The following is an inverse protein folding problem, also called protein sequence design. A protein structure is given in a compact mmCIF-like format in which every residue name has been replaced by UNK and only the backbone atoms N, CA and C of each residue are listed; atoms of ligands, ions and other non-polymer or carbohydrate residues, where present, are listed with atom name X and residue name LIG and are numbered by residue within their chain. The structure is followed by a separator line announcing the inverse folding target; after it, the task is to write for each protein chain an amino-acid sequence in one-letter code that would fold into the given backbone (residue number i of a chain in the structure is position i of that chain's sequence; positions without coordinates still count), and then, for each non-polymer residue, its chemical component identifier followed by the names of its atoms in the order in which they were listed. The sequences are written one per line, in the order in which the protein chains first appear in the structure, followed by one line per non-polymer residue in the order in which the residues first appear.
data_IF_489848147238
#
_entry.id   IF_489848147238
#
_cell.length_a   1.000
_cell.length_b   1.000
_cell.length_c   1.000
_cell.angle_alpha   90.00
_cell.angle_beta   90.00
_cell.angle_gamma   90.00
#
_symmetry.space_group_name_H-M   'P 1'
#
loop_
_entity.id
_entity.type
_entity.pdbx_description
1 polymer ?
#
# COMPACT_ATOMS: atom_id res chain seq x y z
N UNK A 1 48.23 13.16 -21.64
CA UNK A 1 48.20 13.01 -20.35
C UNK A 1 46.77 13.25 -20.11
N UNK A 2 45.15 12.98 -20.31
CA UNK A 2 44.20 13.23 -20.78
C UNK A 2 43.37 13.49 -19.41
N UNK A 3 42.81 14.95 -18.79
CA UNK A 3 42.39 15.12 -17.55
C UNK A 3 40.91 14.75 -17.83
N UNK A 4 40.55 13.68 -16.80
CA UNK A 4 39.05 12.81 -16.66
C UNK A 4 37.96 13.84 -16.78
N UNK A 5 37.23 14.10 -17.69
CA UNK A 5 36.02 14.61 -17.49
C UNK A 5 35.17 15.37 -16.25
N UNK A 6 34.99 14.46 -15.39
CA UNK A 6 34.09 13.76 -13.70
C UNK A 6 35.46 15.43 -12.87
N UNK A 7 36.70 15.65 -12.75
CA UNK A 7 37.58 15.98 -12.33
C UNK A 7 37.41 17.60 -12.85
N UNK A 8 37.11 17.80 -14.10
CA UNK A 8 37.23 19.22 -14.23
C UNK A 8 35.58 19.44 -14.27
N UNK A 9 34.52 19.02 -14.06
CA UNK A 9 33.27 19.11 -13.63
C UNK A 9 33.25 19.47 -11.88
N UNK A 10 33.63 18.66 -11.12
CA UNK A 10 34.30 18.64 -9.54
C UNK A 10 34.51 20.14 -9.44
N UNK A 11 35.83 20.13 -10.19
CA UNK A 11 36.64 21.58 -10.34
C UNK A 11 35.75 23.14 -10.12
N UNK A 12 35.15 22.70 -11.37
CA UNK A 12 34.13 23.89 -12.01
C UNK A 12 32.78 24.23 -11.23
N UNK A 13 32.46 22.99 -10.28
CA UNK A 13 31.69 23.24 -8.87
C UNK A 13 31.83 23.73 -7.79
N UNK A 14 33.45 23.04 -7.55
CA UNK A 14 33.77 23.90 -6.29
C UNK A 14 33.99 25.95 -6.60
N UNK A 15 34.92 26.02 -7.66
CA UNK A 15 34.51 27.05 -7.62
C UNK A 15 33.65 27.76 -8.26
N UNK A 16 32.63 27.72 -8.63
CA UNK A 16 31.03 28.20 -8.40
C UNK A 16 30.54 28.33 -7.02
N UNK A 17 30.93 27.13 -6.09
CA UNK A 17 30.23 27.32 -4.63
C UNK A 17 31.29 28.72 -4.08
N UNK A 18 32.43 28.23 -4.52
CA UNK A 18 33.12 29.17 -3.62
C UNK A 18 32.86 31.07 -3.69
N UNK A 19 32.62 31.11 -5.52
CA UNK A 19 31.82 32.46 -5.53
C UNK A 19 30.79 32.70 -4.83
N UNK A 20 29.71 31.83 -5.03
CA UNK A 20 28.49 32.20 -4.11
C UNK A 20 28.68 32.25 -2.44
N UNK A 21 29.85 31.84 -1.91
CA UNK A 21 30.07 31.94 -0.95
C UNK A 21 30.82 33.64 0.00
N UNK A 22 31.38 33.87 -1.41
CA UNK A 22 31.99 35.17 -1.71
C UNK A 22 31.35 36.52 -1.63
N UNK A 23 30.52 35.95 -2.73
CA UNK A 23 29.05 36.88 -2.74
C UNK A 23 28.28 37.36 -1.67
N UNK A 24 28.18 36.35 -0.58
CA UNK A 24 27.53 36.58 0.74
C UNK A 24 28.26 37.26 1.69
N UNK A 25 29.50 37.00 1.63
CA UNK A 25 30.69 37.84 2.72
C UNK A 25 30.49 39.01 2.08
N UNK A 26 30.48 39.74 1.04
CA UNK A 26 30.61 41.24 0.80
C UNK A 26 29.03 42.05 1.31
N UNK A 27 28.28 41.10 1.94
CA UNK A 27 26.78 42.04 1.94
C UNK A 27 27.13 42.74 3.70
N UNK A 28 28.24 43.22 4.04
CA UNK A 28 28.20 44.61 5.62
C UNK A 28 28.52 45.34 4.91
N UNK A 29 27.11 46.27 5.56
CA UNK A 29 26.58 47.85 5.55
C UNK A 29 27.75 48.75 5.25
N UNK A 30 27.43 49.73 4.75
CA UNK A 30 27.49 50.95 5.48
C UNK A 30 26.39 52.12 5.29
N UNK A 31 26.10 52.32 6.74
CA UNK A 31 25.27 53.91 6.93
C UNK A 31 23.97 54.07 6.60
N UNK A 32 23.08 54.99 7.30
CA UNK A 32 22.25 55.47 7.19
C UNK A 32 22.24 57.13 7.15
N UNK A 33 21.83 57.45 5.43
CA UNK A 33 22.39 58.86 5.03
C UNK A 33 20.70 58.75 4.51
N UNK A 34 20.39 60.30 4.69
CA UNK A 34 19.16 60.58 3.69
C UNK A 34 18.60 60.34 2.51
N UNK A 35 16.99 60.41 2.16
CA UNK A 35 16.10 60.46 0.91
C UNK A 35 16.56 61.94 -0.15
N UNK A 36 16.52 61.52 -1.22
CA UNK A 36 14.60 60.95 -1.89
C UNK A 36 15.51 60.59 -3.25
N UNK A 37 14.13 60.39 -4.11
CA UNK A 37 13.49 60.85 -5.43
C UNK A 37 13.97 59.82 -6.37
N UNK A 38 13.99 58.37 -6.48
CA UNK A 38 13.74 58.09 -7.69
C UNK A 38 13.48 56.63 -7.76
N UNK A 39 12.25 56.52 -6.88
CA UNK A 39 11.16 55.08 -6.32
C UNK A 39 10.51 54.36 -8.09
N UNK A 40 10.47 55.16 -9.08
CA UNK A 40 9.74 54.73 -10.10
C UNK A 40 11.34 53.58 -10.89
N UNK A 41 11.96 53.65 -11.02
CA UNK A 41 12.95 52.52 -11.68
C UNK A 41 13.61 51.51 -10.88
N UNK A 42 13.56 51.53 -9.75
CA UNK A 42 13.57 49.81 -8.47
C UNK A 42 12.81 49.27 -8.53
N UNK A 43 10.97 50.00 -8.87
CA UNK A 43 9.94 48.95 -8.83
C UNK A 43 10.37 47.79 -10.15
N UNK A 44 10.53 47.94 -11.16
CA UNK A 44 10.88 47.79 -12.23
C UNK A 44 11.91 46.29 -11.92
N UNK A 45 13.04 47.33 -11.45
CA UNK A 45 14.44 45.97 -11.29
C UNK A 45 13.85 44.60 -9.97
N UNK A 46 13.14 45.37 -9.23
CA UNK A 46 12.33 44.02 -8.21
C UNK A 46 10.92 43.58 -8.71
N UNK A 47 10.60 43.57 -9.65
CA UNK A 47 9.56 42.60 -10.04
C UNK A 47 10.42 41.79 -11.17
N UNK A 48 11.20 42.39 -11.92
CA UNK A 48 11.87 40.99 -12.94
C UNK A 48 13.30 40.25 -11.99
N UNK A 49 13.70 40.70 -10.65
CA UNK A 49 14.32 40.26 -9.34
C UNK A 49 13.18 38.85 -8.94
N UNK A 50 11.86 39.29 -8.66
CA UNK A 50 10.88 38.44 -7.93
C UNK A 50 10.63 37.18 -8.71
N UNK A 51 10.32 37.78 -10.27
CA UNK A 51 9.94 36.41 -11.26
C UNK A 51 11.26 35.67 -11.62
N UNK A 52 12.32 35.93 -10.96
CA UNK A 52 13.49 34.92 -11.27
C UNK A 52 13.76 34.34 -9.83
N UNK A 53 13.41 34.52 -8.91
CA UNK A 53 13.42 33.90 -7.62
C UNK A 53 12.49 32.64 -7.73
N UNK A 54 11.49 33.27 -8.23
CA UNK A 54 9.63 32.09 -7.68
C UNK A 54 9.76 31.05 -8.43
N UNK A 55 10.35 30.72 -10.12
CA UNK A 55 10.09 29.85 -10.76
C UNK A 55 10.66 28.83 -11.23
N UNK A 56 11.47 28.64 -9.77
CA UNK A 56 12.50 27.81 -9.81
C UNK A 56 12.67 26.05 -10.29
N UNK A 57 10.99 25.83 -9.85
CA UNK A 57 10.79 24.26 -9.22
C UNK A 57 9.61 23.90 -10.65
N UNK A 58 8.74 23.99 -11.57
CA UNK A 58 7.94 23.44 -12.36
C UNK A 58 8.39 23.33 -13.91
N UNK A 59 9.91 23.35 -14.17
CA UNK A 59 10.25 23.06 -15.50
C UNK A 59 10.50 21.89 -15.84
N UNK A 60 10.99 20.97 -14.92
CA UNK A 60 11.92 19.66 -15.51
C UNK A 60 10.54 18.82 -15.74
N UNK A 61 9.43 18.60 -16.00
CA UNK A 61 8.34 17.54 -15.73
C UNK A 61 8.07 17.13 -17.29
N UNK A 62 8.50 18.03 -18.34
CA UNK A 62 8.26 17.77 -19.75
C UNK A 62 8.71 17.17 -20.56
N UNK A 63 9.58 16.67 -20.04
CA UNK A 63 11.01 16.00 -20.71
C UNK A 63 11.01 14.24 -20.14
N UNK A 64 10.05 14.12 -19.27
CA UNK A 64 10.01 12.48 -18.97
C UNK A 64 9.58 11.65 -20.04
N UNK A 65 9.68 10.89 -20.56
CA UNK A 65 9.45 10.34 -21.74
C UNK A 65 8.67 9.05 -20.90
N UNK A 66 7.30 8.77 -21.50
CA UNK A 66 6.07 7.77 -21.26
C UNK A 66 6.74 6.71 -21.81
N UNK A 67 6.73 5.27 -21.09
CA UNK A 67 6.95 4.12 -21.58
C UNK A 67 6.00 3.01 -21.31
N UNK A 68 6.02 1.87 -21.95
CA UNK A 68 4.52 1.24 -21.59
C UNK A 68 3.87 0.85 -20.85
N UNK A 69 3.08 0.33 -20.63
CA UNK A 69 2.26 0.78 -19.29
C UNK A 69 2.95 -0.33 -17.97
N UNK A 70 2.71 -0.56 -16.96
CA UNK A 70 3.35 -1.10 -16.11
C UNK A 70 2.17 -3.08 -16.29
N UNK A 71 2.78 -3.84 -16.81
CA UNK A 71 2.60 -4.90 -17.10
C UNK A 71 1.61 -5.34 -15.82
N UNK A 72 0.50 -6.15 -16.10
CA UNK A 72 -0.44 -6.46 -14.84
C UNK A 72 -0.16 -7.98 -14.89
N UNK A 73 0.84 -8.04 -13.60
CA UNK A 73 1.01 -9.61 -13.58
C UNK A 73 -0.01 -10.27 -12.47
N UNK A 74 -1.16 -10.74 -13.94
CA UNK A 74 -2.70 -11.39 -13.76
C UNK A 74 -1.70 -12.94 -12.86
N UNK A 75 -1.24 -13.06 -11.57
CA UNK A 75 -1.17 -14.15 -10.71
C UNK A 75 -2.13 -14.87 -10.36
N UNK A 76 -3.53 -14.59 -10.51
CA UNK A 76 -4.68 -15.23 -10.39
C UNK A 76 -5.41 -15.03 -11.96
N UNK A 77 -4.57 -15.10 -13.45
CA UNK A 77 -5.25 -15.45 -14.04
C UNK A 77 -6.19 -13.92 -14.99
N UNK A 78 -6.78 -13.75 -15.81
CA UNK A 78 -7.18 -12.43 -16.18
C UNK A 78 -8.77 -11.99 -15.49
N UNK A 79 -8.70 -10.65 -15.15
CA UNK A 79 -9.70 -10.33 -13.82
C UNK A 79 -11.13 -10.88 -14.80
N UNK A 80 -12.02 -11.14 -13.98
CA UNK A 80 -13.48 -11.14 -14.09
C UNK A 80 -14.37 -10.91 -13.19
N UNK A 81 -15.46 -11.01 -13.69
CA UNK A 81 -16.49 -10.02 -12.68
C UNK A 81 -16.77 -10.67 -11.23
N UNK A 82 -17.00 -12.26 -11.33
CA UNK A 82 -16.84 -13.20 -9.63
C UNK A 82 -15.51 -13.96 -9.65
N UNK A 83 -14.62 -13.68 -9.74
CA UNK A 83 -12.99 -14.35 -9.74
C UNK A 83 -12.16 -12.89 -9.30
N UNK A 84 -11.25 -13.94 -8.46
CA UNK A 84 -10.08 -13.19 -7.99
C UNK A 84 -10.92 -11.61 -7.28
N UNK A 85 -10.34 -10.66 -7.66
CA UNK A 85 -10.56 -9.18 -7.33
C UNK A 85 -11.87 -8.31 -7.89
N UNK A 86 -12.19 -9.24 -8.92
CA UNK A 86 -13.20 -8.52 -9.66
C UNK A 86 -12.49 -7.75 -10.73
N UNK A 87 -13.54 -6.81 -11.57
CA UNK A 87 -13.11 -6.13 -12.47
C UNK A 87 -13.30 -4.55 -11.83
N UNK A 88 -12.16 -3.20 -12.18
CA UNK A 88 -12.82 -2.00 -11.89
C UNK A 88 -14.38 -1.95 -11.92
N UNK A 89 -14.91 -1.19 -11.67
CA UNK A 89 -16.25 -0.38 -11.51
C UNK A 89 -15.97 0.74 -12.06
N UNK A 90 -16.35 1.14 -13.46
CA UNK A 90 -16.74 2.28 -14.01
C UNK A 90 -17.61 3.11 -13.16
N UNK A 91 -16.91 4.42 -12.85
CA UNK A 91 -17.71 5.54 -12.17
C UNK A 91 -17.45 5.83 -10.44
N UNK A 92 -16.79 4.42 -10.03
CA UNK A 92 -16.29 4.60 -9.01
C UNK A 92 -14.68 4.92 -8.47
N UNK A 93 -13.78 5.28 -9.79
CA UNK A 93 -12.55 5.93 -9.51
C UNK A 93 -12.56 6.93 -9.18
N UNK A 94 -11.85 7.34 -8.27
CA UNK A 94 -11.30 8.17 -7.56
C UNK A 94 -9.62 8.88 -7.41
N UNK A 95 -9.40 9.59 -8.03
CA UNK A 95 -8.57 10.35 -7.90
C UNK A 95 -8.03 11.12 -6.14
N UNK A 96 -7.67 10.52 -5.46
CA UNK A 96 -7.69 11.35 -4.41
C UNK A 96 -7.06 12.26 -3.88
N UNK A 97 -5.60 12.45 -4.53
CA UNK A 97 -4.63 13.58 -4.67
C UNK A 97 -3.56 12.88 -5.85
N UNK A 98 -2.88 14.08 -6.40
CA UNK A 98 -1.83 14.33 -7.11
C UNK A 98 -0.74 15.22 -6.71
N UNK A 99 -0.52 15.66 -5.41
CA UNK A 99 -0.26 16.96 -5.58
C UNK A 99 1.18 16.38 -4.22
N UNK A 100 1.11 15.24 -3.48
CA UNK A 100 1.67 15.02 -2.47
C UNK A 100 3.24 15.03 -2.65
N UNK A 101 4.08 16.22 -2.81
CA UNK A 101 5.44 16.63 -2.61
C UNK A 101 6.20 15.10 -2.46
N UNK A 102 7.73 14.78 -2.90
CA UNK A 102 8.28 14.04 -2.65
C UNK A 102 9.18 14.30 -1.69
N UNK A 103 9.88 13.91 -0.70
CA UNK A 103 10.84 14.87 0.42
C UNK A 103 12.09 15.26 -0.40
N UNK A 104 12.96 14.51 -1.35
CA UNK A 104 13.46 14.54 -1.75
C UNK A 104 13.54 14.92 -3.24
N UNK A 105 12.50 15.42 -3.68
CA UNK A 105 12.09 16.09 -5.13
C UNK A 105 11.62 15.26 -6.06
N UNK A 106 11.31 15.41 -7.26
CA UNK A 106 11.05 14.93 -8.20
C UNK A 106 9.31 14.40 -8.53
N UNK A 107 9.03 13.78 -9.45
CA UNK A 107 7.41 13.41 -9.84
C UNK A 107 6.23 13.47 -8.13
N UNK A 108 5.48 14.32 -8.17
CA UNK A 108 4.93 14.40 -6.81
C UNK A 108 4.10 12.96 -6.51
N UNK A 109 3.57 12.23 -5.00
CA UNK A 109 2.80 11.23 -5.39
C UNK A 109 1.33 11.30 -5.40
N UNK A 110 0.99 10.44 -5.97
CA UNK A 110 -0.63 10.37 -5.98
C UNK A 110 -1.36 9.27 -5.42
N UNK A 111 -2.29 9.24 -4.97
CA UNK A 111 -3.42 8.20 -4.28
C UNK A 111 -4.99 8.09 -5.64
N UNK A 112 -4.89 6.85 -5.62
CA UNK A 112 -6.54 6.72 -5.94
C UNK A 112 -7.03 5.54 -5.09
N UNK A 113 -8.45 5.87 -5.59
CA UNK A 113 -9.38 4.35 -4.93
C UNK A 113 -10.17 4.05 -5.90
N UNK A 114 -10.93 3.05 -5.86
CA UNK A 114 -11.82 2.53 -7.07
C UNK A 114 -13.09 1.27 -6.78
N UNK A 115 -13.88 1.32 -6.57
CA UNK A 115 -14.57 0.46 -6.34
C UNK A 115 -14.10 -1.19 -7.29
N UNK A 116 -14.76 -2.51 -7.01
CA UNK A 116 -14.36 -3.87 -7.82
C UNK A 116 -15.91 -4.60 -7.50
N UNK A 117 -16.26 -5.16 -8.97
CA UNK A 117 -17.55 -5.74 -9.27
C UNK A 117 -18.00 -7.00 -8.15
N UNK A 118 -16.63 -7.11 -7.32
CA UNK A 118 -16.83 -8.20 -6.42
C UNK A 118 -16.78 -7.71 -5.29
N UNK A 119 -17.32 -6.48 -5.03
CA UNK A 119 -17.08 -5.60 -3.68
C UNK A 119 -16.05 -5.18 -2.89
N UNK A 120 -15.06 -5.29 -3.42
CA UNK A 120 -13.84 -4.53 -2.70
C UNK A 120 -13.82 -3.28 -3.13
N UNK A 121 -13.01 -2.59 -1.75
CA UNK A 121 -12.59 -0.92 -2.77
C UNK A 121 -10.93 -1.44 -2.54
N UNK A 122 -10.48 -0.58 -3.46
CA UNK A 122 -9.06 -0.63 -3.38
C UNK A 122 -8.66 0.75 -3.57
N UNK A 123 -7.23 0.67 -3.47
CA UNK A 123 -6.66 1.75 -3.52
C UNK A 123 -5.15 1.55 -4.10
N UNK A 124 -4.89 2.44 -5.33
CA UNK A 124 -3.20 2.85 -5.84
C UNK A 124 -2.58 3.73 -5.95
N UNK A 125 -1.26 3.56 -4.99
CA UNK A 125 -0.10 5.12 -4.29
C UNK A 125 0.61 4.21 -5.92
N UNK A 126 1.49 6.06 -6.53
CA UNK A 126 2.68 5.75 -7.55
C UNK A 126 2.81 7.18 -7.43
N UNK A 127 3.41 7.57 -8.45
CA UNK A 127 4.03 8.86 -8.88
C UNK A 127 3.73 9.30 -10.09
N UNK A 128 2.66 10.43 -10.14
CA UNK A 128 2.41 11.40 -10.83
C UNK A 128 2.87 12.10 -12.00
N UNK A 129 2.85 11.59 -13.09
CA UNK A 129 3.01 12.21 -14.40
C UNK A 129 1.44 12.45 -15.24
N UNK A 130 1.44 13.97 -15.38
CA UNK A 130 -0.14 14.30 -16.33
C UNK A 130 -1.27 13.84 -15.75
N UNK A 131 -1.26 14.12 -14.20
CA UNK A 131 -2.75 13.49 -13.97
C UNK A 131 -2.62 11.74 -14.02
N UNK A 132 -1.81 11.26 -14.08
CA UNK A 132 -1.70 9.87 -14.03
C UNK A 132 -0.95 9.43 -13.03
N UNK A 133 -1.08 7.91 -12.43
CA UNK A 133 -0.37 7.47 -11.58
C UNK A 133 0.58 6.24 -11.84
N UNK A 134 1.39 5.93 -11.57
CA UNK A 134 2.53 5.60 -12.73
C UNK A 134 3.65 5.16 -11.70
N UNK A 135 4.91 4.51 -12.28
CA UNK A 135 5.95 3.91 -11.77
C UNK A 135 7.19 4.42 -12.69
N UNK A 136 8.23 5.02 -12.49
CA UNK A 136 9.65 5.32 -12.90
C UNK A 136 10.14 4.32 -12.89
N UNK A 137 11.22 3.89 -14.27
CA UNK A 137 11.78 2.82 -14.79
C UNK A 137 13.46 3.34 -13.73
N UNK A 138 13.29 3.79 -12.41
CA UNK A 138 14.95 3.84 -11.71
C UNK A 138 14.99 2.70 -10.61
N UNK A 139 16.26 2.83 -10.03
CA UNK A 139 15.91 1.83 -9.42
C UNK A 139 16.15 0.00 -9.99
N UNK A 140 16.48 0.01 -11.40
CA UNK A 140 16.27 -1.08 -11.56
C UNK A 140 14.77 -1.70 -12.52
N UNK A 141 13.63 -1.03 -12.03
CA UNK A 141 12.53 -1.06 -12.50
C UNK A 141 12.68 -1.42 -13.88
N UNK A 142 11.27 -1.71 -14.58
CA UNK A 142 11.68 -1.61 -16.15
C UNK A 142 12.95 -1.24 -16.87
N UNK A 143 13.93 -2.17 -16.35
CA UNK A 143 15.27 -2.59 -17.27
C UNK A 143 16.19 -0.82 -16.89
N UNK A 144 15.58 -0.01 -15.89
CA UNK A 144 16.43 1.30 -15.76
C UNK A 144 15.93 2.15 -16.76
N UNK A 145 14.72 2.14 -17.93
CA UNK A 145 14.79 3.02 -18.74
C UNK A 145 14.49 4.39 -18.64
N UNK A 146 14.58 4.47 -17.19
CA UNK A 146 14.30 6.27 -16.67
C UNK A 146 12.70 6.98 -17.21
N UNK A 147 12.20 5.77 -17.68
CA UNK A 147 10.64 6.12 -18.44
C UNK A 147 9.54 6.08 -17.07
N UNK A 148 8.31 7.07 -17.38
CA UNK A 148 7.70 6.89 -16.31
C UNK A 148 6.21 5.89 -17.18
N UNK A 149 5.93 4.42 -16.59
CA UNK A 149 4.96 3.69 -16.86
C UNK A 149 3.68 4.06 -15.75
N UNK A 150 3.02 4.11 -16.62
CA UNK A 150 1.41 3.86 -16.33
C UNK A 150 0.99 2.75 -15.63
N UNK A 151 0.85 2.91 -13.99
CA UNK A 151 -0.22 2.10 -13.15
C UNK A 151 -1.55 2.18 -14.10
N UNK A 152 -1.96 1.57 -14.49
CA UNK A 152 -3.39 1.85 -14.95
C UNK A 152 -4.62 0.91 -13.71
N UNK A 153 -5.74 1.61 -14.11
CA UNK A 153 -7.02 1.11 -13.09
C UNK A 153 -6.89 -0.20 -13.00
N UNK A 154 -6.53 -1.31 -11.41
CA UNK A 154 -7.43 -2.57 -11.93
C UNK A 154 -5.80 -3.51 -11.91
N UNK A 155 -4.51 -2.67 -12.35
CA UNK A 155 -3.17 -3.73 -12.37
C UNK A 155 -3.03 -3.43 -11.18
N UNK A 156 -2.56 -5.11 -10.12
CA UNK A 156 -2.15 -5.06 -8.98
C UNK A 156 -0.99 -4.80 -8.58
N UNK A 157 -0.35 -3.98 -8.44
CA UNK A 157 1.57 -3.98 -8.21
C UNK A 157 1.33 -3.65 -6.48
N UNK A 158 2.90 -3.44 -6.10
CA UNK A 158 2.78 -3.42 -4.78
C UNK A 158 2.30 -2.71 -4.19
N UNK A 159 2.43 -1.41 -4.51
CA UNK A 159 1.43 -0.26 -3.65
C UNK A 159 -0.14 -0.36 -4.17
N UNK A 160 -0.57 -1.21 -4.54
CA UNK A 160 -2.16 -1.85 -4.92
C UNK A 160 -2.57 -2.53 -3.62
N UNK A 161 -3.87 -1.99 -2.87
CA UNK A 161 -3.89 -2.68 -1.70
C UNK A 161 -5.67 -2.76 -1.84
N UNK A 162 -6.39 -4.03 -1.85
CA UNK A 162 -7.78 -4.03 -1.72
C UNK A 162 -8.52 -4.64 -0.33
N UNK A 163 -9.37 -4.31 0.08
CA UNK A 163 -10.39 -4.44 1.23
C UNK A 163 -11.60 -4.99 0.44
N UNK A 164 -12.33 -5.62 1.00
CA UNK A 164 -13.41 -6.06 1.07
C UNK A 164 -14.26 -5.02 1.45
N UNK A 165 -15.46 -4.57 0.98
CA UNK A 165 -16.42 -3.49 1.40
C UNK A 165 -17.27 -4.08 2.94
N UNK A 166 -16.93 -3.29 3.61
CA UNK A 166 -18.22 -3.40 5.16
C UNK A 166 -19.70 -3.72 4.50
N UNK A 167 -20.87 -4.06 5.67
CA UNK A 167 -21.77 -4.04 5.12
C UNK A 167 -22.67 -3.18 4.82
N UNK A 168 -21.77 -1.40 5.22
CA UNK A 168 -22.39 -0.39 3.98
C UNK A 168 -21.89 -0.48 2.95
N UNK A 169 -20.94 -1.28 1.98
CA UNK A 169 -20.69 -0.82 1.12
C UNK A 169 -19.01 -0.29 0.99
N UNK A 170 -18.38 0.07 2.18
CA UNK A 170 -17.16 1.04 2.63
C UNK A 170 -16.10 0.56 2.91
N UNK A 171 -15.06 0.65 2.02
CA UNK A 171 -13.93 0.82 2.25
C UNK A 171 -12.96 1.03 3.24
N UNK A 172 -12.19 0.01 4.43
CA UNK A 172 -11.45 1.13 5.42
C UNK A 172 -10.42 0.22 5.31
N UNK A 173 -9.26 0.99 5.48
CA UNK A 173 -7.67 0.43 5.15
C UNK A 173 -7.03 1.45 5.63
N UNK A 174 -5.64 1.09 6.39
CA UNK A 174 -4.62 1.79 6.53
C UNK A 174 -3.52 1.09 6.23
N UNK A 175 -2.75 1.41 5.65
CA UNK A 175 -1.34 0.71 4.93
C UNK A 175 0.18 1.83 4.83
N UNK A 176 1.10 0.98 5.77
CA UNK A 176 2.47 1.79 5.83
C UNK A 176 3.19 0.48 5.15
N UNK A 177 4.04 1.69 4.40
CA UNK A 177 5.15 0.73 3.75
C UNK A 177 6.60 1.30 4.06
N UNK A 178 7.71 1.13 4.78
CA UNK A 178 8.40 1.82 5.47
C UNK A 178 9.64 1.58 4.00
N UNK A 179 10.12 1.04 3.20
CA UNK A 179 10.85 1.04 2.34
C UNK A 179 10.34 0.86 0.66
N UNK A 180 9.78 2.05 0.23
CA UNK A 180 9.47 1.83 -1.58
C UNK A 180 10.51 2.76 -2.02
N UNK A 181 10.99 1.87 -3.09
CA UNK A 181 12.16 3.21 -3.70
C UNK A 181 10.92 4.07 -4.33
N UNK A 182 12.40 5.09 -4.79
CA UNK A 182 11.82 6.60 -5.33
C UNK A 182 10.87 6.24 -6.32
N UNK A 183 11.27 5.15 -7.49
CA UNK A 183 10.67 5.47 -8.52
C UNK A 183 8.94 4.46 -8.97
N UNK A 184 8.73 3.97 -7.13
CA UNK A 184 7.09 3.96 -6.57
C UNK A 184 7.23 2.47 -6.15
N UNK A 185 5.96 2.10 -5.63
CA UNK A 185 6.17 0.78 -5.09
C UNK A 185 5.31 -0.32 -6.13
N UNK A 186 6.41 -0.91 -6.69
CA UNK A 186 5.86 -2.00 -7.75
C UNK A 186 7.51 -2.81 -8.27
N UNK A 187 8.20 -3.30 -9.39
CA UNK A 187 9.09 -4.25 -9.73
C UNK A 187 10.59 -3.53 -9.60
N UNK A 188 10.83 -3.47 -8.50
CA UNK A 188 12.07 -2.64 -8.43
C UNK A 188 13.72 -4.15 -8.69
N UNK A 189 14.70 -3.60 -8.78
CA UNK A 189 15.90 -4.29 -8.02
C UNK A 189 16.12 -3.47 -6.63
N UNK A 190 15.50 -2.89 -6.00
CA UNK A 190 16.00 -2.01 -4.65
C UNK A 190 14.94 -3.10 -3.54
N UNK A 191 15.58 -3.97 -2.97
CA UNK A 191 15.59 -5.20 -2.24
C UNK A 191 16.70 -4.78 -0.58
N UNK A 192 15.53 -5.16 0.71
CA UNK A 192 15.79 -5.10 2.06
C UNK A 192 15.58 -6.51 1.82
N UNK A 193 17.13 -7.00 2.62
CA UNK A 193 17.45 -8.53 2.95
C UNK A 193 16.78 -8.40 4.33
N UNK A 194 16.69 -9.27 5.05
CA UNK A 194 16.02 -9.39 6.29
C UNK A 194 17.56 -9.33 7.43
N UNK A 195 18.43 -9.67 6.87
CA UNK A 195 19.89 -9.29 7.19
C UNK A 195 19.94 -7.33 7.28
N UNK A 196 19.33 -6.77 7.04
CA UNK A 196 18.95 -5.13 7.21
C UNK A 196 20.19 -4.75 6.05
N UNK A 197 20.80 -5.59 4.58
CA UNK A 197 21.53 -5.46 3.65
C UNK A 197 20.37 -4.90 2.98
N UNK A 198 20.58 -3.57 2.05
CA UNK A 198 19.95 -3.28 0.97
C UNK A 198 21.03 -2.98 -0.22
N UNK A 199 20.00 -3.17 -1.37
CA UNK A 199 21.05 -2.92 -2.84
C UNK A 199 20.83 -1.62 -3.16
N UNK A 200 20.43 -0.65 -2.64
CA UNK A 200 19.97 0.71 -3.00
C UNK A 200 20.68 1.70 -1.45
N UNK A 201 20.77 2.97 -1.49
CA UNK A 201 20.71 3.83 -0.66
C UNK A 201 19.55 4.08 0.21
N UNK A 202 19.70 4.38 1.00
CA UNK A 202 17.97 5.01 2.00
C UNK A 202 18.14 6.43 1.19
N UNK A 203 18.38 7.22 0.81
CA UNK A 203 17.67 8.38 0.21
C UNK A 203 16.96 8.20 -1.25
N UNK A 204 16.97 6.91 -1.79
CA UNK A 204 16.35 6.17 -2.91
C UNK A 204 15.04 5.77 -2.42
N UNK A 205 14.70 5.29 -0.71
CA UNK A 205 13.53 5.01 -0.20
C UNK A 205 12.51 5.70 0.44
N UNK A 206 11.64 5.33 0.41
CA UNK A 206 10.60 6.40 1.10
C UNK A 206 9.65 5.59 1.92
N UNK A 207 9.24 5.86 2.90
CA UNK A 207 8.03 5.60 3.70
C UNK A 207 6.79 5.99 3.38
N UNK A 208 5.89 5.43 3.20
CA UNK A 208 4.66 5.70 2.50
C UNK A 208 3.29 5.53 3.40
N UNK A 209 2.50 6.34 4.10
CA UNK A 209 1.41 5.98 5.22
C UNK A 209 -0.24 6.28 4.16
N UNK A 210 -0.45 5.23 3.43
CA UNK A 210 -1.96 5.91 2.80
C UNK A 210 -3.32 4.82 3.24
N UNK A 211 -4.40 5.08 2.67
CA UNK A 211 -5.52 4.51 2.67
C UNK A 211 -6.61 4.83 2.66
N UNK A 212 -7.95 4.56 3.38
CA UNK A 212 -9.16 4.94 3.68
C UNK A 212 -9.59 5.25 5.41
N UNK A 213 -9.51 5.65 5.27
CA UNK A 213 -10.11 6.04 6.91
C UNK A 213 -11.82 5.48 7.29
N UNK A 214 -12.68 5.96 6.06
CA UNK A 214 -14.12 5.71 5.89
C UNK A 214 -14.61 7.10 5.70
N UNK A 215 -16.27 6.98 5.22
CA UNK A 215 -16.68 8.55 4.80
C UNK A 215 -16.81 9.56 6.17
N UNK A 216 -16.36 9.11 7.32
CA UNK A 216 -16.63 10.26 8.62
C UNK A 216 -15.32 10.93 9.30
N UNK A 217 -14.87 10.36 8.05
CA UNK A 217 -13.19 10.89 8.70
C UNK A 217 -12.80 12.29 8.34
N UNK A 218 -12.51 13.37 8.88
CA UNK A 218 -12.28 14.63 8.03
C UNK A 218 -10.80 14.92 8.16
N UNK A 219 -10.47 14.70 9.24
CA UNK A 219 -8.91 14.94 9.14
C UNK A 219 -8.00 13.97 9.72
N UNK A 220 -6.95 13.74 9.07
CA UNK A 220 -5.32 13.32 9.39
C UNK A 220 -4.39 13.89 10.16
N UNK A 221 -3.61 13.76 11.42
CA UNK A 221 -2.70 13.95 12.11
C UNK A 221 -1.46 13.60 12.25
N UNK A 222 -0.63 13.73 11.62
CA UNK A 222 0.63 12.78 11.24
C UNK A 222 2.20 13.72 11.69
N UNK A 223 3.14 12.77 12.13
CA UNK A 223 4.26 13.23 12.67
C UNK A 223 5.58 13.68 11.51
N UNK A 224 6.09 14.49 10.99
CA UNK A 224 6.85 15.78 11.00
C UNK A 224 8.29 15.58 11.05
N UNK A 225 8.91 15.29 10.60
CA UNK A 225 10.77 15.77 11.51
C UNK A 225 10.50 16.94 12.45
N UNK A 226 9.99 18.39 11.76
CA UNK A 226 10.14 18.91 12.50
C UNK A 226 8.45 19.17 13.02
N UNK A 227 7.74 18.30 13.62
CA UNK A 227 6.70 18.68 14.77
C UNK A 227 5.55 17.42 13.96
N UNK A 228 4.10 17.90 14.14
CA UNK A 228 3.27 17.39 13.58
C UNK A 228 2.77 18.36 12.79
N UNK A 229 1.94 17.68 11.55
CA UNK A 229 0.78 18.27 10.47
C UNK A 229 -0.53 17.84 10.50
N UNK A 230 -1.63 18.30 9.94
CA UNK A 230 -2.95 18.04 10.27
C UNK A 230 -3.13 18.66 8.73
N UNK A 231 -3.65 17.64 7.63
CA UNK A 231 -4.61 17.85 6.77
C UNK A 231 -5.97 17.36 6.91
N UNK A 232 -6.95 17.76 5.81
CA UNK A 232 -7.88 17.34 5.26
C UNK A 232 -7.97 15.91 4.70
N UNK A 233 -8.84 14.85 5.92
CA UNK A 233 -9.00 14.09 4.98
C UNK A 233 -9.45 13.84 2.94
N UNK A 234 -9.16 12.86 2.46
CA UNK A 234 -9.29 13.21 0.80
C UNK A 234 -10.53 12.41 -0.18
N UNK A 235 -11.15 13.12 -0.40
CA UNK A 235 -12.32 12.63 -1.39
C UNK A 235 -13.15 11.68 -0.12
N UNK A 236 -14.69 11.12 -0.83
CA UNK A 236 -15.71 10.52 0.13
C UNK A 236 -15.03 9.28 0.83
N UNK A 237 -14.20 8.50 0.85
CA UNK A 237 -13.68 7.46 1.61
C UNK A 237 -12.59 7.73 2.85
N UNK A 238 -12.89 9.25 3.15
CA UNK A 238 -11.76 9.28 3.86
C UNK A 238 -10.31 9.27 3.43
N UNK A 239 -10.17 9.02 2.45
CA UNK A 239 -8.35 8.22 2.04
C UNK A 239 -7.22 9.69 2.48
N UNK A 240 -6.06 9.41 2.44
CA UNK A 240 -5.15 9.91 2.96
C UNK A 240 -3.49 9.37 2.41
N UNK A 241 -3.04 9.86 1.97
CA UNK A 241 -1.29 9.75 1.44
C UNK A 241 -0.98 10.79 2.55
N UNK A 242 -0.02 10.02 3.28
CA UNK A 242 2.01 10.80 3.84
C UNK A 242 3.00 9.98 3.29
N UNK A 243 3.54 10.62 2.81
CA UNK A 243 5.34 10.45 2.33
C UNK A 243 5.69 11.09 2.67
N UNK A 244 7.17 10.27 3.62
CA UNK A 244 8.33 10.48 3.97
C UNK A 244 9.55 10.25 3.29
N UNK A 245 10.97 10.81 4.19
CA UNK A 245 12.01 10.06 3.52
C UNK A 245 11.71 8.75 4.63
N UNK A 246 12.93 7.90 4.57
CA UNK A 246 12.90 6.37 5.01
C UNK A 246 13.25 6.53 6.19
N UNK A 247 12.66 5.86 7.41
CA UNK A 247 13.12 5.86 8.71
C UNK A 247 13.78 5.24 8.76
N UNK A 248 15.35 5.15 9.13
CA UNK A 248 16.32 4.07 9.97
C UNK A 248 15.32 2.99 10.30
N UNK A 249 15.56 1.81 10.23
CA UNK A 249 14.92 0.82 10.83
C UNK A 249 15.22 0.79 12.18
N UNK A 250 13.61 0.58 13.02
CA UNK A 250 13.75 0.33 14.39
C UNK A 250 12.74 -0.41 14.57
N UNK A 251 13.17 -1.38 15.86
CA UNK A 251 12.51 -1.99 15.83
C UNK A 251 11.19 -1.50 17.15
N UNK A 252 9.95 -1.47 17.04
CA UNK A 252 8.65 -0.76 17.22
C UNK A 252 8.86 -2.09 18.75
N UNK A 253 8.74 -1.67 19.89
CA UNK A 253 8.23 -2.35 20.67
C UNK A 253 6.56 -2.46 20.80
N UNK A 254 5.77 -3.58 20.88
CA UNK A 254 4.23 -3.22 21.57
C UNK A 254 3.68 -4.14 22.27
N UNK A 255 2.65 -3.70 22.94
CA UNK A 255 2.40 -5.04 24.05
C UNK A 255 2.18 -6.67 23.56
N UNK A 256 2.66 -7.02 22.46
CA UNK A 256 2.08 -8.09 22.04
C UNK A 256 3.45 -8.48 21.17
N UNK A 257 4.54 -7.93 21.03
CA UNK A 257 5.76 -8.38 21.05
C UNK A 257 6.62 -6.87 19.68
N UNK A 258 7.29 -7.50 19.05
CA UNK A 258 7.65 -6.15 18.25
C UNK A 258 7.86 -6.41 16.68
N UNK A 259 8.04 -5.14 16.36
CA UNK A 259 7.94 -4.46 14.84
C UNK A 259 8.82 -3.54 14.04
N UNK A 260 9.05 -4.36 12.85
CA UNK A 260 10.40 -3.68 11.68
C UNK A 260 9.26 -2.67 11.79
N UNK A 261 9.79 -1.06 11.44
CA UNK A 261 9.66 0.04 11.31
C UNK A 261 9.67 0.12 9.38
N UNK A 262 10.34 -1.06 8.80
CA UNK A 262 10.35 -1.08 7.31
C UNK A 262 9.16 -1.97 6.80
N UNK A 263 8.63 -2.75 7.91
CA UNK A 263 7.54 -4.17 7.52
C UNK A 263 6.46 -3.29 6.58
N UNK A 264 5.73 -4.07 5.71
CA UNK A 264 4.24 -3.67 5.10
C UNK A 264 3.33 -4.10 6.28
N UNK A 265 2.72 -3.16 6.71
CA UNK A 265 1.55 -3.08 7.82
C UNK A 265 0.34 -2.89 7.08
N UNK A 266 -0.94 -3.75 7.10
CA UNK A 266 -2.11 -3.16 6.29
C UNK A 266 -3.10 -3.80 6.98
N UNK A 267 -4.17 -2.76 7.51
CA UNK A 267 -5.09 -3.13 8.74
C UNK A 267 -6.29 -2.11 8.26
N UNK A 268 -7.19 -2.17 9.15
CA UNK A 268 -8.13 -1.98 9.29
C UNK A 268 -8.40 -0.34 9.41
N UNK A 269 -7.35 0.09 9.91
CA UNK A 269 -7.48 1.27 10.63
C UNK A 269 -5.43 2.05 10.92
N UNK A 270 -5.06 3.20 10.66
CA UNK A 270 -3.89 3.33 10.63
C UNK A 270 -2.89 2.48 11.87
N UNK A 271 -2.01 2.20 11.91
CA UNK A 271 -1.23 1.44 12.60
C UNK A 271 0.16 1.96 12.98
N UNK A 272 0.91 2.48 11.80
CA UNK A 272 1.94 3.62 11.84
C UNK A 272 2.49 4.45 13.26
N UNK A 273 4.38 4.59 13.14
CA UNK A 273 4.60 5.10 14.02
C UNK A 273 4.52 6.78 13.52
N UNK A 274 4.06 7.28 12.53
CA UNK A 274 3.80 7.84 11.27
C UNK A 274 2.55 8.56 11.87
N UNK A 275 1.30 8.21 11.48
CA UNK A 275 0.34 8.46 11.80
C UNK A 275 0.00 8.61 13.37
N UNK A 276 -0.30 9.69 13.69
CA UNK A 276 -0.73 10.45 15.11
C UNK A 276 -2.25 10.37 15.56
N UNK A 277 -3.35 11.06 15.15
CA UNK A 277 -4.50 11.06 14.86
C UNK A 277 -5.32 11.13 13.95
N UNK A 278 -6.55 10.60 14.02
CA UNK A 278 -7.64 10.57 12.96
C UNK A 278 -8.61 11.46 13.97
N UNK A 279 -9.23 12.36 13.00
CA UNK A 279 -10.72 13.68 13.83
C UNK A 279 -11.72 12.71 12.53
N UNK A 280 -12.68 12.64 13.35
CA UNK A 280 -13.73 12.32 12.79
C UNK A 280 -15.21 13.72 12.93
N UNK A 281 -16.39 13.37 12.17
CA UNK A 281 -17.14 14.24 12.14
C UNK A 281 -17.78 13.74 13.34
N UNK A 282 -18.37 14.62 14.26
CA UNK A 282 -19.34 14.97 15.94
C UNK A 282 -18.02 14.99 16.50
N UNK A 283 -17.13 15.37 16.29
CA UNK A 283 -16.18 15.62 17.54
C UNK A 283 -15.06 13.78 18.25
N UNK A 284 -15.81 13.22 17.37
CA UNK A 284 -14.85 11.47 17.36
C UNK A 284 -13.35 11.96 16.51
N UNK A 285 -12.50 11.05 17.40
CA UNK A 285 -11.25 11.44 17.54
C UNK A 285 -10.24 9.87 17.84
N UNK A 286 -9.02 9.27 16.93
CA UNK A 286 -8.70 7.90 17.36
C UNK A 286 -7.47 9.02 17.45
N UNK A 287 -6.43 8.07 18.25
CA UNK A 287 -4.54 8.58 18.93
C UNK A 287 -4.68 7.10 18.07
N UNK A 288 -3.19 7.48 17.03
CA UNK A 288 -2.95 6.47 16.75
C UNK A 288 -1.51 5.96 17.31
N UNK A 289 -1.68 4.38 17.78
CA UNK A 289 -0.78 3.99 18.20
C UNK A 289 0.07 2.82 17.60
N UNK A 290 1.22 2.41 17.32
CA UNK A 290 2.12 1.21 16.59
C UNK A 290 1.02 -0.14 17.37
N UNK A 291 0.99 -0.85 16.94
CA UNK A 291 0.43 -2.25 17.12
C UNK A 291 0.29 -3.45 16.10
N UNK A 292 0.89 -4.53 17.22
CA UNK A 292 0.52 -6.06 16.49
C UNK A 292 -1.17 -6.48 16.27
N UNK A 293 -1.70 -5.47 16.63
CA UNK A 293 -3.00 -5.76 16.54
C UNK A 293 -3.66 -5.60 15.27
N UNK A 294 -4.56 -6.26 14.65
CA UNK A 294 -4.56 -6.55 13.11
C UNK A 294 -6.12 -5.52 12.76
N UNK A 295 -6.35 -4.43 13.72
CA UNK A 295 -7.91 -3.81 13.48
C UNK A 295 -7.05 -2.63 13.31
N UNK A 296 -5.42 -2.52 13.54
CA UNK A 296 -4.42 -1.09 13.46
C UNK A 296 -5.29 -0.82 15.36
N UNK A 297 -4.86 0.62 15.01
CA UNK A 297 -4.69 1.87 16.61
C UNK A 297 -5.95 1.80 16.84
N UNK A 298 -7.17 2.04 15.56
CA UNK A 298 -8.28 2.62 16.10
C UNK A 298 -8.98 1.13 15.75
N UNK A 299 -9.74 0.64 16.86
CA UNK A 299 -10.13 -0.67 17.02
C UNK A 299 -11.94 -0.85 16.01
N UNK A 300 -12.32 0.49 16.04
CA UNK A 300 -13.78 0.42 15.85
C UNK A 300 -13.77 1.87 15.20
N UNK A 301 -13.67 1.96 13.79
CA UNK A 301 -13.47 2.98 13.29
C UNK A 301 -15.53 3.75 12.89
N UNK A 302 -15.26 5.04 13.41
CA UNK A 302 -17.13 5.84 12.51
C UNK A 302 -17.21 5.07 11.34
N UNK A 303 -18.29 4.80 11.47
CA UNK A 303 -19.07 4.51 9.94
C UNK A 303 -18.76 2.45 9.89
N UNK A 304 -18.11 2.28 10.48
CA UNK A 304 -17.92 1.01 9.65
C UNK A 304 -19.07 0.36 10.23
N UNK A 305 -19.83 -0.80 9.41
CA UNK A 305 -20.77 -1.89 9.59
C UNK A 305 -20.50 -3.38 9.39
N UNK A 306 -20.29 -3.80 10.12
CA UNK A 306 -19.83 -5.32 10.48
C UNK A 306 -20.80 -6.10 9.10
N UNK A 307 -20.01 -7.32 8.65
CA UNK A 307 -21.18 -7.71 7.40
C UNK A 307 -21.40 -9.02 8.39
N UNK A 308 -22.87 -9.32 7.78
CA UNK A 308 -23.79 -10.43 8.85
C UNK A 308 -23.36 -12.00 8.96
N UNK A 309 -23.35 -12.51 10.20
CA UNK A 309 -22.53 -14.06 10.21
C UNK A 309 -23.80 -14.81 9.99
N UNK A 310 -23.39 -16.07 8.66
CA UNK A 310 -24.31 -17.25 9.09
C UNK A 310 -24.43 -17.82 9.97
N UNK A 311 -25.57 -18.52 10.66
CA UNK A 311 -25.29 -19.51 12.51
C UNK A 311 -24.35 -20.61 11.83
N UNK A 312 -23.58 -21.08 12.95
CA UNK A 312 -23.05 -21.98 12.81
C UNK A 312 -23.49 -23.35 12.20
N UNK A 313 -24.73 -23.70 12.07
CA UNK A 313 -25.53 -24.94 11.33
C UNK A 313 -25.61 -24.63 10.12
N UNK A 314 -25.81 -23.25 9.28
CA UNK A 314 -26.10 -23.00 8.48
C UNK A 314 -25.00 -23.00 7.40
N UNK A 315 -23.44 -23.44 7.58
CA UNK A 315 -22.54 -23.45 7.15
C UNK A 315 -21.94 -24.94 7.06
N UNK A 316 -22.65 -25.78 7.60
CA UNK A 316 -22.22 -27.14 8.14
C UNK A 316 -22.58 -28.22 6.53
N UNK A 317 -21.34 -29.00 6.21
CA UNK A 317 -21.84 -29.86 5.09
C UNK A 317 -20.52 -30.79 5.38
N UNK A 318 -20.68 -32.04 4.94
CA UNK A 318 -19.68 -33.27 4.85
C UNK A 318 -18.67 -32.47 3.88
N UNK A 319 -17.65 -33.13 4.09
CA UNK A 319 -16.39 -32.44 3.52
C UNK A 319 -15.74 -33.53 2.88
N UNK A 320 -15.36 -33.95 1.34
CA UNK A 320 -14.40 -35.28 1.19
C UNK A 320 -13.36 -34.63 0.47
N UNK A 321 -11.78 -35.26 0.99
CA UNK A 321 -10.47 -34.77 0.24
C UNK A 321 -10.00 -36.01 0.09
N UNK A 322 -9.11 -36.05 -1.21
CA UNK A 322 -8.01 -36.71 -1.45
C UNK A 322 -6.93 -36.43 -2.06
N UNK A 323 -5.93 -37.29 -1.74
CA UNK A 323 -4.56 -36.92 -2.59
C UNK A 323 -4.81 -37.02 -3.91
N UNK A 324 -4.61 -36.64 -5.07
CA UNK A 324 -4.46 -36.22 -6.18
C UNK A 324 -3.18 -36.98 -7.48
N UNK A 325 -2.28 -35.94 -6.48
CA UNK A 325 -0.76 -36.01 -6.61
C UNK A 325 0.32 -36.09 -5.18
N UNK A 326 1.58 -36.20 -5.52
CA UNK A 326 2.06 -36.11 -3.85
C UNK A 326 2.24 -34.67 -3.39
N UNK A 327 1.59 -34.32 -3.95
CA UNK A 327 2.12 -32.78 -4.33
C UNK A 327 0.32 -31.81 -3.92
N UNK A 328 -0.43 -32.31 -4.12
CA UNK A 328 -2.15 -31.57 -4.31
C UNK A 328 -3.13 -32.94 -3.24
N UNK A 329 -3.90 -31.61 -2.50
CA UNK A 329 -4.95 -32.41 -2.07
C UNK A 329 -6.44 -31.70 -3.02
N UNK A 330 -6.86 -32.75 -3.35
CA UNK A 330 -7.91 -32.16 -4.10
C UNK A 330 -9.40 -32.36 -3.30
N UNK A 331 -9.75 -30.99 -2.59
CA UNK A 331 -11.10 -30.84 -1.30
C UNK A 331 -12.53 -30.76 -2.43
N UNK A 332 -13.76 -31.09 -2.28
CA UNK A 332 -14.87 -30.88 -2.19
C UNK A 332 -15.69 -31.29 -1.59
N UNK A 333 -16.76 -30.28 -1.27
CA UNK A 333 -17.86 -29.96 -0.61
C UNK A 333 -19.51 -29.47 -1.05
N UNK A 334 -20.29 -29.54 -1.05
CA UNK A 334 -21.45 -28.31 -1.53
C UNK A 334 -21.45 -27.56 -0.28
N UNK A 335 -21.49 -26.20 -0.83
CA UNK A 335 -21.79 -24.82 -0.33
C UNK A 335 -23.32 -24.79 -0.21
N UNK A 336 -23.07 -24.57 1.14
CA UNK A 336 -25.15 -24.60 1.69
C UNK A 336 -24.89 -22.81 2.35
N UNK A 337 -24.25 -22.14 1.83
CA UNK A 337 -24.40 -20.33 1.86
C UNK A 337 -23.56 -20.01 0.48
N UNK A 338 -23.96 -19.14 -0.26
CA UNK A 338 -23.64 -18.50 -1.63
C UNK A 338 -22.52 -17.55 -0.68
N UNK A 339 -21.10 -17.65 -1.70
CA UNK A 339 -20.59 -16.32 -1.98
C UNK A 339 -20.38 -15.46 -3.01
N UNK A 340 -21.44 -14.68 -2.69
CA UNK A 340 -21.66 -13.68 -3.83
C UNK A 340 -21.14 -12.72 -4.25
N UNK A 341 -19.84 -12.08 -3.09
CA UNK A 341 -19.00 -10.87 -3.42
C UNK A 341 -17.47 -11.53 -2.38
N UNK A 342 -17.27 -10.66 -2.55
CA UNK A 342 -15.47 -10.86 -1.58
C UNK A 342 -15.81 -10.01 0.02
N UNK A 343 -17.39 -9.93 0.59
CA UNK A 343 -17.23 -10.10 1.94
C UNK A 343 -17.44 -11.88 2.46
N UNK A 344 -17.26 -12.65 1.89
CA UNK A 344 -17.31 -14.07 1.89
C UNK A 344 -16.33 -14.88 1.34
N UNK A 345 -15.95 -15.82 1.94
CA UNK A 345 -15.42 -16.94 0.88
C UNK A 345 -15.36 -17.86 1.91
N UNK A 346 -15.28 -19.34 1.24
CA UNK A 346 -14.43 -20.69 1.30
C UNK A 346 -13.26 -20.77 1.44
N UNK A 347 -12.48 -21.24 2.56
CA UNK A 347 -11.18 -21.33 3.20
C UNK A 347 -11.14 -22.84 3.64
N UNK A 348 -9.51 -23.24 2.61
CA UNK A 348 -9.52 -24.30 3.22
C UNK A 348 -8.34 -24.43 3.88
N UNK A 349 -7.82 -24.89 4.93
CA UNK A 349 -6.41 -25.45 5.72
C UNK A 349 -5.80 -26.93 5.43
N UNK A 350 -4.69 -27.33 5.39
CA UNK A 350 -3.98 -28.76 5.51
C UNK A 350 -3.35 -28.31 6.65
N UNK A 351 -3.33 -29.20 7.32
CA UNK A 351 -2.69 -29.09 8.82
C UNK A 351 -2.04 -30.35 8.24
N UNK A 352 0.05 -30.26 7.97
CA UNK A 352 0.17 -31.92 8.09
C UNK A 352 0.68 -32.52 9.32
N UNK A 353 0.88 -33.86 9.29
CA UNK A 353 1.45 -34.39 10.49
C UNK A 353 2.82 -34.08 11.05
N UNK A 354 2.59 -33.96 12.26
CA UNK A 354 4.35 -33.97 13.19
C UNK A 354 5.49 -34.26 12.24
N UNK A 355 4.82 -35.56 11.58
CA UNK A 355 6.84 -35.63 10.48
C UNK A 355 7.08 -34.46 9.61
N UNK A 356 6.37 -33.52 9.38
CA UNK A 356 6.47 -32.27 8.37
C UNK A 356 6.97 -31.26 9.44
N UNK A 357 7.34 -31.63 10.70
CA UNK A 357 7.81 -30.14 11.03
C UNK A 357 9.59 -29.74 10.63
N UNK A 358 9.46 -28.77 10.22
CA UNK A 358 8.50 -27.33 11.27
C UNK A 358 7.52 -26.74 10.09
N UNK A 359 7.34 -27.82 8.65
CA UNK A 359 6.07 -26.58 8.17
C UNK A 359 4.92 -26.99 8.48
N UNK A 360 4.60 -25.93 8.46
CA UNK A 360 3.19 -25.53 8.91
C UNK A 360 1.67 -25.47 8.25
N UNK A 361 0.68 -24.57 8.38
CA UNK A 361 -0.58 -25.33 7.56
C UNK A 361 -0.38 -24.24 6.35
N UNK A 362 -0.86 -25.20 5.10
CA UNK A 362 -0.89 -24.52 3.85
C UNK A 362 -2.68 -24.22 3.77
N UNK A 363 -3.22 -23.11 3.34
CA UNK A 363 -4.13 -22.40 3.37
C UNK A 363 -4.53 -21.81 1.58
N UNK A 364 -5.71 -22.59 1.13
CA UNK A 364 -5.69 -21.01 0.00
C UNK A 364 -7.87 -20.69 0.22
N UNK A 365 -8.01 -19.80 -0.58
CA UNK A 365 -9.64 -19.34 -0.37
C UNK A 365 -10.05 -20.00 -2.07
N UNK A 366 -11.33 -20.07 -1.52
CA UNK A 366 -12.26 -19.95 -3.06
C UNK A 366 -12.05 -18.76 -3.24
N UNK A 367 -11.80 -18.10 -4.65
CA UNK A 367 -11.54 -16.49 -5.02
C UNK A 367 -12.78 -16.56 -5.88
N UNK A 368 -13.64 -17.22 -6.06
CA UNK A 368 -14.76 -17.14 -7.29
C UNK A 368 -16.59 -16.83 -6.31
N UNK A 369 -17.30 -16.69 -7.19
CA UNK A 369 -18.49 -16.39 -6.46
C UNK A 369 -18.69 -17.97 -6.36
N UNK A 370 -20.10 -18.59 -5.61
CA UNK A 370 -20.55 -19.88 -5.67
C UNK A 370 -21.72 -19.46 -4.86
N UNK A 371 -23.02 -20.28 -5.73
CA UNK A 371 -24.24 -20.56 -5.10
C UNK A 371 -24.04 -20.89 -4.30
N UNK A 372 -25.34 -20.86 -3.40
CA UNK A 372 -25.81 -22.14 -2.69
C UNK A 372 -26.42 -23.43 -3.59
N UNK A 373 -25.78 -24.39 -2.69
CA UNK A 373 -26.59 -25.77 -3.23
C UNK A 373 -25.45 -25.88 -4.25
N UNK A 374 -24.25 -24.75 -4.45
CA UNK A 374 -23.03 -25.01 -5.60
C UNK A 374 -22.15 -26.47 -5.07
N UNK A 375 -21.32 -26.82 -6.07
CA UNK A 375 -20.34 -28.05 -5.72
C UNK A 375 -19.15 -27.15 -5.63
N UNK A 376 -18.31 -27.37 -4.57
CA UNK A 376 -16.81 -26.60 -4.52
C UNK A 376 -15.54 -27.91 -5.10
N UNK A 377 -15.06 -26.97 -5.81
CA UNK A 377 -13.90 -28.74 -5.56
C UNK A 377 -12.48 -27.34 -6.22
N UNK A 378 -11.51 -27.89 -5.06
CA UNK A 378 -10.38 -27.23 -4.97
C UNK A 378 -9.14 -28.13 -4.61
N UNK A 379 -8.19 -27.68 -5.67
CA UNK A 379 -6.62 -28.11 -5.42
C UNK A 379 -5.92 -27.41 -3.88
N UNK A 380 -5.46 -28.06 -3.69
CA UNK A 380 -4.61 -26.85 -2.45
C UNK A 380 -3.47 -28.00 -2.29
N UNK A 381 -1.96 -26.90 -2.42
CA UNK A 381 -0.93 -27.72 -2.09
C UNK A 381 -0.98 -28.31 -1.03
N UNK A 382 0.29 -29.45 -1.19
CA UNK A 382 0.64 -30.54 0.20
C UNK A 382 1.57 -29.66 1.22
N UNK A 383 1.69 -29.31 2.20
CA UNK A 383 2.45 -28.45 2.80
C UNK A 383 3.74 -29.62 2.73
N UNK A 384 3.90 -30.61 2.53
CA UNK A 384 4.92 -31.78 2.85
C UNK A 384 4.51 -33.21 2.19
N UNK A 385 5.76 -34.03 1.96
CA UNK A 385 5.08 -35.12 1.16
C UNK A 385 5.55 -36.50 2.46
N UNK A 386 5.36 -36.34 3.22
CA UNK A 386 6.15 -37.19 4.13
C UNK A 386 4.68 -38.35 4.68
N UNK A 387 4.51 -39.58 4.82
CA UNK A 387 3.79 -40.12 4.78
C UNK A 387 3.11 -39.27 6.53
N UNK A 388 1.67 -39.88 6.71
CA UNK A 388 0.86 -39.65 8.33
C UNK A 388 -0.42 -39.30 7.85
N UNK A 389 -1.00 -38.54 8.74
CA UNK A 389 -2.76 -38.38 8.83
C UNK A 389 -2.43 -36.61 8.56
N UNK A 390 -2.88 -35.99 7.56
CA UNK A 390 -3.44 -34.70 6.78
C UNK A 390 -4.45 -34.51 7.80
N UNK A 391 -4.75 -33.41 8.46
CA UNK A 391 -5.92 -32.79 8.92
C UNK A 391 -6.28 -31.26 8.10
N UNK A 392 -7.42 -31.90 7.18
CA UNK A 392 -8.37 -30.86 6.60
C UNK A 392 -9.04 -30.24 6.81
N UNK A 393 -9.44 -28.60 6.94
CA UNK A 393 -10.47 -27.70 7.73
C UNK A 393 -11.14 -27.34 6.21
N UNK A 394 -11.96 -27.39 6.23
CA UNK A 394 -12.76 -26.02 5.38
C UNK A 394 -13.81 -25.44 6.60
N UNK A 395 -13.56 -23.51 6.51
CA UNK A 395 -14.58 -22.77 7.37
C UNK A 395 -14.86 -21.54 6.18
N UNK A 396 -16.15 -21.24 6.41
CA UNK A 396 -17.03 -20.27 5.52
C UNK A 396 -16.26 -19.45 6.71
N UNK A 397 -16.08 -18.03 6.09
CA UNK A 397 -15.47 -16.83 6.45
C UNK A 397 -16.17 -15.72 5.65
N UNK A 398 -16.69 -14.71 6.75
CA UNK A 398 -16.76 -13.42 6.12
C UNK A 398 -16.01 -11.99 5.87
N UNK A 399 -16.40 -11.19 5.97
CA UNK A 399 -15.32 -9.96 5.99
C UNK A 399 -15.49 -9.67 7.75
N UNK A 400 -14.11 -9.87 8.30
CA UNK A 400 -13.89 -9.77 9.41
C UNK A 400 -14.43 -8.39 10.01
N UNK A 401 -15.00 -8.59 11.06
CA UNK A 401 -14.95 -7.76 11.85
C UNK A 401 -13.27 -6.60 12.10
N UNK A 402 -12.60 -7.30 11.67
CA UNK A 402 -10.97 -7.38 11.92
C UNK A 402 -10.46 -7.66 10.84
N UNK A 403 -10.32 -6.92 9.68
CA UNK A 403 -9.74 -7.54 8.49
C UNK A 403 -8.19 -7.38 8.41
N UNK A 404 -7.83 -8.77 8.22
CA UNK A 404 -6.17 -9.16 7.98
C UNK A 404 -5.95 -8.65 6.56
N UNK A 405 -4.57 -7.60 6.12
CA UNK A 405 -4.95 -6.87 4.85
C UNK A 405 -3.27 -7.58 4.50
N UNK A 406 -3.33 -8.03 3.23
CA UNK A 406 -2.09 -9.32 2.56
C UNK A 406 -2.58 -9.58 1.51
N UNK A 407 -1.63 -9.79 0.78
CA UNK A 407 -2.37 -10.88 -0.84
C UNK A 407 -3.10 -11.43 -1.30
N UNK A 408 -3.98 -11.76 0.25
CA UNK A 408 -5.24 -12.83 -0.03
C UNK A 408 -6.18 -12.00 1.07
N UNK A 409 -7.49 -11.82 0.25
CA UNK A 409 -8.54 -10.81 1.42
C UNK A 409 -8.80 -11.51 2.79
N UNK A 410 -9.33 -10.57 3.62
CA UNK A 410 -8.70 -10.13 5.05
C UNK A 410 -10.54 -10.61 5.87
N UNK A 411 -10.50 -12.39 5.26
CA UNK A 411 -11.86 -12.44 6.09
C UNK A 411 -11.46 -12.80 7.70
N UNK A 412 -12.67 -13.42 8.70
CA UNK A 412 -12.54 -13.60 9.87
C UNK A 412 -11.87 -14.70 9.96
N UNK A 413 -10.87 -14.63 10.89
CA UNK A 413 -9.90 -16.16 11.62
C UNK A 413 -10.47 -15.87 13.17
N UNK A 414 -10.65 -17.47 13.68
CA UNK A 414 -11.62 -18.68 12.88
C UNK A 414 -12.97 -18.37 12.16
N UNK A 415 -13.21 -18.67 11.38
CA UNK A 415 -14.45 -18.45 10.46
C UNK A 415 -15.21 -19.66 11.13
N UNK A 416 -16.53 -19.65 10.29
CA UNK A 416 -17.46 -20.41 10.82
C UNK A 416 -17.00 -22.15 10.19
N UNK A 417 -16.74 -23.20 10.79
CA UNK A 417 -16.65 -24.29 10.39
C UNK A 417 -17.92 -25.50 9.46
N UNK A 418 -17.27 -25.79 8.55
CA UNK A 418 -18.25 -26.08 7.43
C UNK A 418 -17.93 -27.27 7.60
N UNK A 419 -16.74 -28.16 7.60
CA UNK A 419 -16.17 -29.26 7.96
C UNK A 419 -15.15 -29.79 8.60
N UNK A 420 -14.42 -30.80 8.72
CA UNK A 420 -12.98 -31.31 9.33
C UNK A 420 -12.89 -32.88 8.68
N UNK A 421 -11.32 -32.92 8.48
CA UNK A 421 -11.42 -34.80 7.67
C UNK A 421 -10.46 -35.38 7.41
N UNK A 422 -9.84 -36.32 8.25
CA UNK A 422 -8.50 -36.69 8.49
C UNK A 422 -8.04 -37.55 6.73
N UNK A 423 -6.81 -37.19 6.28
CA UNK A 423 -6.72 -37.83 4.85
C UNK A 423 -5.15 -38.46 5.45
N UNK A 424 -5.37 -39.97 5.10
CA UNK A 424 -3.83 -40.66 5.85
C UNK A 424 -3.36 -40.60 3.91
N UNK A 425 -1.88 -40.13 4.37
CA UNK A 425 -0.85 -40.51 3.02
C UNK A 425 -0.16 -41.98 2.99
N UNK A 426 0.01 -42.53 2.53
CA UNK A 426 0.98 -43.87 2.76
C UNK A 426 2.40 -43.79 2.35
#
# INVERSE_FOLDING_TARGET
MSEHPLDTLERRLMAAAERQVAARRDRRTPRRGRIPRSRRALALVAALTSLLVGGGAWAATSLLSVGSPVPAPYRFGAPAPGRGLGLPVPGTVHLLTTTVADPAGGLPWGLRSFATSRGFTCVQVGRVLQGRIGLLGTQGAFGGDGRFHELRVGVIADGTTCVPHDGAGQGFLGVHLGAVPAGGAGPSKCIIYQSGRQTCPDRDLRSLDYGLLGPRATRVTYRTATGTRTVRALGPGGGYLVVGPRAPTREIRTKRGSLSSDMYLATLTPDSSVIARVDYGAGESCRVVPTLGLRGACADPPGFVPVAQPAVGAVRTPIAARVVDRRVMRVRFTARVAVVDATSAYTIMVYPPASCAPQGAIGTEVEHDVAAGGRVIKDVPMPCRRPGTYRVVVSYRTQARHPRVGTRPSLQDPGKRVGTLAVRLG
#
